data_IF_191945909583
#
_entry.id   IF_191945909583
#
_cell.length_a   1.000
_cell.length_b   1.000
_cell.length_c   1.000
_cell.angle_alpha   90.00
_cell.angle_beta   90.00
_cell.angle_gamma   90.00
#
_symmetry.space_group_name_H-M   'P 1'
#
loop_
_entity.id
_entity.type
_entity.pdbx_description
1 polymer ?
#
# COMPACT_ATOMS: atom_id res chain seq x y z
N UNK A 1 21.62 1.40 5.34
CA UNK A 1 20.20 -0.14 5.00
C UNK A 1 18.83 0.80 5.46
N UNK A 2 18.53 0.59 4.65
CA UNK A 2 16.94 1.02 4.11
C UNK A 2 15.45 0.25 4.77
N UNK A 3 16.23 -0.84 5.18
CA UNK A 3 14.81 -2.04 5.26
C UNK A 3 13.96 -1.75 4.86
N UNK A 4 13.96 -2.18 3.01
CA UNK A 4 12.73 -3.03 2.58
C UNK A 4 11.68 -4.08 3.47
N UNK A 5 10.24 -3.82 3.73
CA UNK A 5 9.42 -4.53 4.53
C UNK A 5 8.73 -4.96 3.31
N UNK A 6 8.06 -4.45 2.27
CA UNK A 6 6.90 -5.21 1.62
C UNK A 6 7.68 -4.98 0.16
N UNK A 7 7.44 -5.62 -0.67
CA UNK A 7 7.70 -5.41 -2.38
C UNK A 7 6.44 -6.17 -3.20
N UNK A 8 6.05 -5.79 -4.04
CA UNK A 8 4.98 -5.94 -4.96
C UNK A 8 5.32 -5.91 -6.34
N UNK A 9 5.08 -6.67 -7.04
CA UNK A 9 5.24 -6.28 -8.56
C UNK A 9 3.84 -6.05 -9.55
N UNK A 10 4.05 -5.32 -10.53
CA UNK A 10 3.35 -4.79 -11.63
C UNK A 10 2.24 -5.65 -11.77
N UNK A 11 0.96 -5.34 -11.94
CA UNK A 11 0.04 -6.76 -12.13
C UNK A 11 -0.40 -6.26 -13.80
N UNK A 12 0.03 -5.44 -14.37
CA UNK A 12 0.06 -4.78 -14.97
C UNK A 12 0.48 -5.99 -16.88
N UNK A 13 -0.20 -6.07 -17.28
CA UNK A 13 0.87 -6.83 -18.75
C UNK A 13 1.39 -6.67 -19.36
N UNK A 14 3.03 -6.78 -19.43
CA UNK A 14 4.08 -6.21 -20.21
C UNK A 14 5.12 -5.84 -19.44
N UNK A 15 4.36 -5.19 -18.12
CA UNK A 15 5.11 -4.94 -17.13
C UNK A 15 6.25 -5.71 -16.50
N UNK A 16 7.16 -5.27 -16.44
CA UNK A 16 8.93 -6.65 -15.74
C UNK A 16 9.40 -5.67 -14.81
N UNK A 17 8.34 -5.01 -13.95
CA UNK A 17 9.12 -4.33 -12.51
C UNK A 17 8.40 -4.41 -11.45
N UNK A 18 9.09 -4.61 -9.94
CA UNK A 18 7.98 -4.04 -8.86
C UNK A 18 8.44 -2.81 -7.92
N UNK A 19 7.59 -2.80 -7.14
CA UNK A 19 8.00 -1.45 -6.34
C UNK A 19 8.53 -2.05 -4.83
N UNK A 20 9.04 -1.19 -4.02
CA UNK A 20 9.32 -1.67 -2.81
C UNK A 20 9.29 -0.17 -2.12
N UNK A 21 8.78 -0.36 -0.70
CA UNK A 21 9.27 1.04 0.42
C UNK A 21 10.28 0.53 1.37
N UNK A 22 11.22 1.24 1.73
CA UNK A 22 11.99 1.48 2.36
C UNK A 22 11.73 2.34 3.80
N UNK A 23 11.48 1.25 5.00
CA UNK A 23 10.82 1.92 6.08
C UNK A 23 11.76 2.78 7.41
N UNK A 24 13.31 2.92 6.76
CA UNK A 24 13.86 4.12 7.42
C UNK A 24 14.61 4.60 6.98
N UNK A 25 14.94 4.87 5.63
CA UNK A 25 14.48 6.29 4.42
C UNK A 25 13.94 6.46 3.87
N UNK A 26 12.72 6.10 4.34
CA UNK A 26 11.66 6.80 3.55
C UNK A 26 11.68 7.31 2.31
N UNK A 27 12.02 6.25 1.09
CA UNK A 27 12.22 5.73 0.00
C UNK A 27 11.00 5.22 -0.57
N UNK A 28 10.71 4.97 -1.77
CA UNK A 28 10.60 4.15 -3.14
C UNK A 28 11.30 3.78 -3.59
N UNK A 29 11.99 2.26 -3.99
CA UNK A 29 12.38 2.15 -4.94
C UNK A 29 11.32 1.49 -6.13
N UNK A 30 11.96 1.49 -7.35
CA UNK A 30 11.68 0.20 -8.58
C UNK A 30 13.07 -0.62 -8.51
N UNK A 31 12.32 -1.67 -8.67
CA UNK A 31 13.37 -2.96 -9.49
C UNK A 31 12.92 -3.52 -10.47
N UNK A 32 13.58 -3.62 -11.76
CA UNK A 32 13.41 -3.88 -13.18
C UNK A 32 14.65 -4.28 -13.78
N UNK A 33 14.55 -4.99 -14.83
CA UNK A 33 15.73 -5.34 -15.54
C UNK A 33 16.37 -4.48 -16.39
N UNK A 34 16.95 -4.09 -16.66
CA UNK A 34 17.38 -3.45 -17.60
C UNK A 34 17.66 -4.13 -19.12
N UNK A 35 18.44 -3.12 -19.99
CA UNK A 35 18.44 -3.45 -21.50
C UNK A 35 19.37 -4.88 -21.63
N UNK A 36 20.38 -5.67 -20.72
CA UNK A 36 21.19 -6.61 -20.79
C UNK A 36 20.49 -7.62 -19.76
N UNK A 37 19.15 -7.76 -19.21
CA UNK A 37 18.55 -8.49 -18.43
C UNK A 37 19.01 -8.66 -16.82
N UNK A 38 19.69 -7.65 -16.60
CA UNK A 38 19.96 -7.52 -15.16
C UNK A 38 19.37 -6.68 -14.34
N UNK A 39 18.91 -7.20 -13.19
CA UNK A 39 18.47 -6.68 -12.36
C UNK A 39 18.98 -5.36 -11.69
N UNK A 40 18.12 -4.14 -11.68
CA UNK A 40 18.72 -2.94 -11.14
C UNK A 40 17.33 -2.82 -10.76
N UNK A 41 18.22 -2.06 -8.85
CA UNK A 41 17.31 -1.39 -8.09
C UNK A 41 17.93 0.13 -8.05
N UNK A 42 16.22 0.95 -7.93
CA UNK A 42 16.60 2.65 -7.88
C UNK A 42 15.76 3.57 -6.86
N UNK A 43 15.99 4.36 -5.90
CA UNK A 43 14.94 4.81 -5.47
C UNK A 43 14.83 6.14 -6.15
N UNK A 44 13.17 6.27 -6.12
CA UNK A 44 12.83 6.91 -7.35
C UNK A 44 11.44 7.68 -6.45
N UNK A 45 11.19 8.10 -5.50
CA UNK A 45 10.37 8.72 -4.80
C UNK A 45 10.96 9.10 -3.33
N UNK A 46 10.65 9.71 -2.89
CA UNK A 46 10.25 10.25 -0.98
C UNK A 46 8.89 10.14 -0.33
N UNK A 47 9.38 9.40 0.44
CA UNK A 47 7.92 8.96 1.12
C UNK A 47 7.64 10.27 2.37
N UNK A 48 6.91 11.23 2.60
CA UNK A 48 7.01 12.18 3.20
C UNK A 48 7.86 12.82 3.80
N UNK A 49 7.92 13.33 5.34
CA UNK A 49 9.27 14.04 5.29
C UNK A 49 10.17 12.97 6.15
N UNK A 50 11.53 12.70 5.67
CA UNK A 50 12.21 11.44 5.82
C UNK A 50 13.30 12.03 7.03
N UNK A 51 13.29 13.22 7.62
CA UNK A 51 13.94 14.12 8.71
C UNK A 51 12.68 13.26 10.23
N UNK A 52 11.28 13.12 10.07
CA UNK A 52 10.41 12.64 10.73
C UNK A 52 10.57 10.72 11.18
N UNK A 53 11.27 10.55 10.24
CA UNK A 53 10.92 8.61 9.73
C UNK A 53 9.43 8.41 9.37
N UNK A 54 8.45 8.38 8.68
CA UNK A 54 7.32 8.13 8.54
C UNK A 54 6.90 6.38 8.83
N UNK A 55 8.04 6.49 8.47
CA UNK A 55 8.18 4.59 8.14
C UNK A 55 7.28 4.10 7.73
N UNK A 56 7.03 3.86 6.60
CA UNK A 56 6.22 3.11 5.26
C UNK A 56 6.56 1.87 5.98
N UNK A 57 5.73 1.00 5.76
CA UNK A 57 5.63 -0.76 6.37
C UNK A 57 4.37 -1.07 5.30
N UNK A 58 3.58 -0.76 4.66
CA UNK A 58 3.35 -1.74 3.71
C UNK A 58 2.85 -0.47 1.87
N UNK A 59 2.49 -1.54 1.04
CA UNK A 59 2.51 -1.23 -0.31
C UNK A 59 1.09 -2.05 -1.21
N UNK A 60 0.88 -0.72 -2.12
CA UNK A 60 -0.12 -1.90 -2.81
C UNK A 60 0.22 -1.13 -4.23
N UNK A 61 0.30 -2.08 -5.12
CA UNK A 61 0.42 -1.30 -6.63
C UNK A 61 -1.51 -0.98 -7.35
N UNK A 62 -1.57 -0.38 -7.81
CA UNK A 62 -3.21 -0.59 -8.56
C UNK A 62 -3.36 -1.56 -9.19
N UNK A 63 -4.26 -2.49 -9.67
CA UNK A 63 -4.48 -3.54 -10.81
C UNK A 63 -3.83 -3.07 -11.86
N UNK A 64 -4.22 -1.69 -12.59
CA UNK A 64 -3.91 -0.94 -13.83
C UNK A 64 -2.67 -0.60 -13.81
N UNK A 65 -1.37 -0.71 -12.73
CA UNK A 65 -0.33 -0.48 -12.72
C UNK A 65 0.30 1.34 -12.48
N UNK A 66 -1.19 1.72 -12.54
CA UNK A 66 -0.37 3.33 -12.83
C UNK A 66 -0.40 4.19 -11.08
N UNK A 67 -0.55 3.42 -10.28
CA UNK A 67 -1.23 3.86 -8.76
C UNK A 67 -0.38 3.25 -7.86
N UNK A 68 -0.23 3.73 -6.66
CA UNK A 68 0.98 2.93 -5.69
C UNK A 68 0.36 3.66 -4.16
N UNK A 69 -0.69 2.87 -3.81
CA UNK A 69 -0.59 3.14 -2.20
C UNK A 69 0.45 2.93 -1.29
N UNK A 70 0.72 3.67 -0.12
CA UNK A 70 1.56 3.76 0.94
C UNK A 70 1.00 3.84 2.10
N UNK A 71 1.25 2.98 3.04
CA UNK A 71 0.87 3.11 4.51
C UNK A 71 2.43 3.58 5.14
N UNK A 72 2.25 4.48 6.69
CA UNK A 72 3.22 5.17 6.79
C UNK A 72 3.03 4.80 8.38
N UNK A 73 3.56 4.19 9.32
CA UNK A 73 3.02 3.45 10.33
C UNK A 73 3.41 4.77 11.45
N UNK A 74 4.26 5.61 11.49
CA UNK A 74 4.81 6.61 12.86
C UNK A 74 3.75 7.87 12.48
N UNK A 75 3.53 8.39 11.45
CA UNK A 75 2.76 9.21 11.22
C UNK A 75 1.21 9.09 10.81
N UNK A 76 0.22 8.24 10.66
CA UNK A 76 -0.78 7.56 10.46
C UNK A 76 -0.91 7.56 9.47
N UNK A 77 -0.38 7.79 8.04
CA UNK A 77 -0.94 8.08 6.69
C UNK A 77 -0.95 7.26 5.97
N UNK A 78 -1.85 7.12 5.15
CA UNK A 78 -2.21 6.67 3.69
C UNK A 78 -2.16 7.33 2.81
N UNK A 79 -0.86 7.36 1.74
CA UNK A 79 -0.70 8.05 0.76
C UNK A 79 -0.67 7.21 -0.82
N UNK A 80 -1.07 8.00 -1.83
CA UNK A 80 -1.53 7.54 -2.80
C UNK A 80 -0.43 8.58 -4.27
N UNK A 81 0.71 7.85 -4.76
CA UNK A 81 1.27 8.30 -5.96
C UNK A 81 0.97 7.68 -7.42
N UNK A 82 0.83 8.53 -8.56
CA UNK A 82 1.00 8.55 -9.24
C UNK A 82 1.97 7.55 -10.12
N UNK A 83 1.85 6.59 -10.48
CA UNK A 83 2.90 5.71 -11.36
C UNK A 83 3.11 5.72 -13.23
N UNK A 84 2.32 6.88 -13.64
CA UNK A 84 2.20 6.98 -14.94
C UNK A 84 3.46 7.10 -15.75
N UNK A 85 4.53 7.63 -14.68
CA UNK A 85 6.24 6.77 -14.94
C UNK A 85 6.29 6.40 -13.75
N UNK A 86 6.75 5.19 -13.65
CA UNK A 86 7.23 4.30 -12.44
C UNK A 86 8.78 4.82 -12.28
N UNK A 87 9.20 5.48 -12.85
CA UNK A 87 10.61 6.00 -12.90
C UNK A 87 10.65 7.21 -11.75
N UNK A 88 9.34 7.84 -12.03
CA UNK A 88 9.33 9.47 -11.33
C UNK A 88 7.83 9.29 -10.57
N UNK A 89 7.85 8.30 -9.67
CA UNK A 89 6.15 8.62 -8.82
C UNK A 89 6.18 9.71 -8.14
N UNK A 90 4.97 10.51 -8.35
CA UNK A 90 4.40 11.94 -7.84
C UNK A 90 3.13 11.24 -6.75
N UNK A 91 3.68 12.07 -5.95
CA UNK A 91 2.56 11.75 -4.61
C UNK A 91 1.37 13.24 -4.57
N UNK A 92 0.42 12.63 -5.09
CA UNK A 92 -1.16 13.19 -5.19
C UNK A 92 -1.85 13.12 -4.45
N UNK A 93 -1.53 12.24 -3.39
CA UNK A 93 -2.66 12.07 -1.75
C UNK A 93 -2.26 11.70 -0.89
N UNK A 94 -2.88 12.55 0.08
CA UNK A 94 -2.51 11.88 1.60
C UNK A 94 -3.60 12.06 2.62
N UNK A 95 -3.55 10.92 2.86
CA UNK A 95 -4.86 11.21 4.37
C UNK A 95 -4.08 10.55 5.64
N UNK A 96 -4.57 10.88 6.77
CA UNK A 96 -4.14 10.23 8.06
C UNK A 96 -5.28 9.46 8.33
N UNK A 97 -5.40 8.14 8.21
CA UNK A 97 -6.45 6.90 8.24
C UNK A 97 -6.14 6.37 9.71
N UNK A 98 -5.85 6.70 10.81
CA UNK A 98 -5.51 6.12 11.62
C UNK A 98 -3.89 7.02 12.92
N UNK A 99 -3.87 6.52 13.85
CA UNK A 99 -2.78 7.44 14.79
C UNK A 99 -1.46 6.83 14.06
N UNK A 100 -1.69 5.03 13.95
CA UNK A 100 -0.66 3.87 13.56
C UNK A 100 -1.53 3.02 12.07
N UNK A 101 -1.06 3.22 11.13
CA UNK A 101 -1.39 2.64 10.41
C UNK A 101 -0.13 1.52 9.46
N UNK A 102 -0.51 0.15 9.56
CA UNK A 102 0.07 -0.69 8.68
C UNK A 102 0.38 -1.43 7.62
N UNK A 103 -0.95 -2.73 7.54
CA UNK A 103 -1.01 -3.10 6.11
C UNK A 103 -2.11 -2.39 5.43
N UNK A 104 -1.95 -2.08 4.07
CA UNK A 104 -2.85 -1.81 3.42
C UNK A 104 -3.00 -3.01 1.70
N UNK A 105 -4.80 -2.69 1.35
CA UNK A 105 -5.12 -4.06 0.49
C UNK A 105 -6.41 -2.61 -0.12
N UNK A 106 -6.31 -3.37 -1.30
CA UNK A 106 -7.44 -2.75 -2.24
C UNK A 106 -8.52 -3.56 -3.01
N UNK A 107 -9.51 -3.57 -3.10
CA UNK A 107 -10.39 -4.06 -3.89
C UNK A 107 -10.12 -4.58 -5.27
N UNK A 108 -10.90 -4.97 -5.80
CA UNK A 108 -10.26 -5.63 -7.35
C UNK A 108 -10.07 -4.33 -8.89
N UNK A 109 -11.23 -3.74 -8.15
CA UNK A 109 -12.00 -2.53 -9.00
C UNK A 109 -11.40 -1.01 -8.46
N UNK A 110 -10.22 -0.99 -7.51
CA UNK A 110 -9.38 -0.30 -7.03
C UNK A 110 -10.38 0.77 -6.71
N UNK A 111 -11.79 0.78 -6.46
CA UNK A 111 -13.04 2.04 -5.63
C UNK A 111 -12.63 1.81 -4.14
N UNK A 112 -12.44 1.09 -3.31
CA UNK A 112 -12.08 0.59 -1.92
C UNK A 112 -10.84 0.44 -1.27
N UNK A 113 -9.96 1.14 -0.35
CA UNK A 113 -8.73 0.90 0.27
C UNK A 113 -9.20 0.47 1.51
N UNK A 114 -8.44 -0.66 2.14
CA UNK A 114 -8.64 -1.27 3.39
C UNK A 114 -6.53 -1.05 4.08
N UNK A 115 -7.27 -0.74 5.52
CA UNK A 115 -5.99 -0.48 6.40
C UNK A 115 -6.19 -1.35 7.81
N UNK A 116 -5.38 -1.41 8.03
CA UNK A 116 -5.18 -2.16 10.07
C UNK A 116 -4.13 -1.29 10.36
N UNK A 117 -4.13 -1.44 11.90
CA UNK A 117 -3.33 -0.31 12.75
C UNK A 117 -2.12 -1.26 13.37
N UNK A 118 -2.05 -2.94 13.34
CA UNK A 118 -1.59 -3.45 14.57
C UNK A 118 0.16 -3.98 12.74
N UNK A 119 1.12 -3.76 13.77
CA UNK A 119 2.37 -4.16 13.05
C UNK A 119 3.06 -5.21 14.09
N UNK A 120 3.71 -4.97 15.10
CA UNK A 120 4.16 -5.45 16.18
C UNK A 120 3.42 -5.29 17.19
N UNK A 121 3.38 -6.63 18.74
CA UNK A 121 2.87 -5.92 19.78
C UNK A 121 3.77 -4.66 20.87
N UNK A 122 5.00 -4.99 20.77
CA UNK A 122 5.46 -4.03 21.33
C UNK A 122 5.61 -2.76 20.92
N UNK A 123 5.21 -2.31 19.65
CA UNK A 123 5.41 -1.18 18.66
C UNK A 123 3.91 -0.86 19.10
N UNK A 124 3.02 -1.87 18.85
CA UNK A 124 1.57 -1.14 19.03
C UNK A 124 1.15 -0.74 20.30
N UNK A 125 2.16 -1.57 21.25
CA UNK A 125 1.57 -0.78 22.78
C UNK A 125 2.21 0.20 23.42
N UNK A 126 3.65 0.52 22.94
CA UNK A 126 4.56 1.72 23.02
C UNK A 126 3.86 2.92 21.56
N UNK A 127 3.14 2.95 20.75
CA UNK A 127 2.67 3.79 20.20
C UNK A 127 1.34 4.25 20.62
N UNK A 128 1.25 5.48 20.04
CA UNK A 128 0.47 7.01 20.79
C UNK A 128 -0.90 6.29 20.87
N UNK A 129 -1.78 5.33 20.92
CA UNK A 129 -3.11 5.51 20.38
C UNK A 129 -3.75 3.90 21.14
N UNK A 130 -2.93 2.71 20.93
CA UNK A 130 -3.20 0.91 21.40
C UNK A 130 -4.61 0.96 20.28
N UNK A 131 -4.93 1.73 19.52
CA UNK A 131 -5.87 0.95 18.39
C UNK A 131 -6.09 -0.12 17.87
N UNK A 132 -6.77 -0.76 17.61
CA UNK A 132 -7.04 -2.05 16.88
C UNK A 132 -8.17 -2.29 15.94
N UNK A 133 -8.11 -1.74 14.77
CA UNK A 133 -8.86 -1.48 13.61
C UNK A 133 -8.55 -2.16 12.51
N UNK A 134 -9.59 -2.36 11.50
CA UNK A 134 -9.71 -2.70 10.52
C UNK A 134 -10.71 -1.17 9.26
N UNK A 135 -10.24 -0.68 9.19
CA UNK A 135 -10.69 0.55 8.31
C UNK A 135 -10.91 0.34 6.59
N UNK A 136 -12.12 0.53 6.62
CA UNK A 136 -12.53 0.75 4.75
C UNK A 136 -12.85 2.21 4.62
N UNK A 137 -12.27 2.19 3.36
CA UNK A 137 -12.66 3.70 2.26
C UNK A 137 -13.26 3.65 1.36
N UNK A 138 -14.00 4.17 0.80
CA UNK A 138 -14.34 3.89 -0.77
C UNK A 138 -13.43 5.52 -1.14
N UNK A 139 -12.81 4.81 -2.23
CA UNK A 139 -11.87 5.53 -3.01
C UNK A 139 -12.30 6.55 -4.49
N UNK A 140 -12.40 7.53 -4.64
CA UNK A 140 -13.64 8.26 -5.59
C UNK A 140 -12.13 8.61 -6.84
N UNK A 141 -11.07 8.06 -6.56
CA UNK A 141 -10.20 8.92 -7.18
C UNK A 141 -9.76 10.38 -6.89
N UNK A 142 -9.93 10.88 -6.15
CA UNK A 142 -9.60 11.93 -4.68
C UNK A 142 -9.44 12.04 -3.67
N UNK A 143 -10.79 11.32 -2.87
CA UNK A 143 -10.45 11.28 -1.42
C UNK A 143 -11.18 9.99 -0.92
N UNK A 144 -9.98 9.90 0.24
CA UNK A 144 -10.64 8.91 0.73
C UNK A 144 -11.49 9.03 1.49
N UNK A 145 -13.03 8.27 1.54
CA UNK A 145 -14.29 8.49 2.48
C UNK A 145 -14.20 7.33 3.25
N UNK A 146 -14.17 7.19 4.72
CA UNK A 146 -14.78 6.43 5.25
C UNK A 146 -15.67 5.46 5.35
N UNK A 147 -16.11 4.08 5.06
CA UNK A 147 -17.06 3.54 4.56
C UNK A 147 -17.45 2.25 5.68
N UNK A 148 -16.67 2.27 6.38
CA UNK A 148 -16.98 1.50 7.81
C UNK A 148 -15.52 0.88 9.04
N UNK A 149 -15.36 0.80 10.06
CA UNK A 149 -14.57 -0.15 10.31
C UNK A 149 -15.55 -1.40 11.40
N UNK A 150 -14.29 -1.99 11.25
CA UNK A 150 -14.35 -2.93 12.59
C UNK A 150 -12.69 -2.35 13.79
N UNK A 151 -13.63 -1.93 14.66
CA UNK A 151 -12.73 -2.02 16.27
C UNK A 151 -12.21 -3.17 16.87
N UNK A 152 -11.31 -3.95 16.78
CA UNK A 152 -11.02 -5.07 17.21
C UNK A 152 -10.69 -5.84 18.57
N UNK A 153 -10.39 -4.27 19.32
CA UNK A 153 -10.12 -4.08 20.58
C UNK A 153 -11.93 -4.38 21.46
N UNK A 154 -12.83 -3.78 20.70
CA UNK A 154 -14.46 -3.25 21.17
C UNK A 154 -15.14 -4.42 20.59
N UNK A 155 -14.79 -5.68 19.92
CA UNK A 155 -15.37 -6.51 19.29
C UNK A 155 -14.39 -7.88 20.12
N UNK A 156 -13.50 -7.96 21.40
CA UNK A 156 -12.47 -8.64 21.32
C UNK A 156 -11.40 -9.66 20.39
N UNK A 157 -11.90 -9.19 19.24
CA UNK A 157 -10.97 -9.98 18.41
C UNK A 157 -9.41 -10.26 18.30
N UNK A 158 -8.99 -9.00 19.26
CA UNK A 158 -7.10 -9.16 19.07
C UNK A 158 -6.64 -8.64 18.52
N UNK A 159 -5.93 -8.69 17.08
CA UNK A 159 -5.36 -7.55 16.49
C UNK A 159 -4.99 -7.95 15.29
N UNK A 160 -5.92 -6.69 14.23
CA UNK A 160 -5.71 -6.77 12.56
C UNK A 160 -4.70 -6.97 12.50
N UNK A 161 -3.64 -7.33 11.76
CA UNK A 161 -2.39 -7.71 10.75
C UNK A 161 -2.59 -7.12 9.25
N UNK A 162 -3.25 -7.98 9.00
CA UNK A 162 -3.58 -8.31 6.99
C UNK A 162 -4.59 -8.84 6.64
N UNK A 163 -5.36 -7.92 5.66
CA UNK A 163 -6.81 -8.65 4.79
C UNK A 163 -6.37 -8.89 3.11
N UNK A 164 -6.79 -9.66 3.11
CA UNK A 164 -6.60 -10.31 1.60
C UNK A 164 -8.28 -10.67 1.08
N UNK A 165 -8.40 -10.30 -0.26
CA UNK A 165 -9.53 -10.62 -0.96
C UNK A 165 -9.61 -11.92 -1.39
N UNK A 166 -10.34 -12.89 -0.99
CA UNK A 166 -10.59 -14.20 -1.91
C UNK A 166 -10.95 -13.83 -3.24
N UNK A 167 -10.64 -14.71 -4.44
CA UNK A 167 -11.18 -14.76 -5.51
C UNK A 167 -12.81 -14.85 -5.84
N UNK A 168 -13.41 -15.77 -5.30
CA UNK A 168 -14.52 -15.40 -4.85
C UNK A 168 -15.36 -14.22 -4.32
N UNK A 169 -14.90 -13.65 -3.48
CA UNK A 169 -15.52 -12.05 -2.91
C UNK A 169 -15.37 -10.95 -4.12
N UNK A 170 -14.50 -11.26 -4.78
CA UNK A 170 -14.68 -10.20 -6.38
C UNK A 170 -15.14 -11.20 -7.18
N UNK A 171 -15.52 -12.26 -7.39
CA UNK A 171 -16.08 -12.99 -8.82
C UNK A 171 -14.93 -13.04 -9.84
N UNK A 172 -13.81 -12.87 -9.29
CA UNK A 172 -12.92 -13.17 -10.42
C UNK A 172 -11.79 -13.26 -9.98
N UNK A 173 -10.55 -14.48 -10.12
CA UNK A 173 -9.17 -14.66 -10.14
C UNK A 173 -8.44 -13.22 -10.31
N UNK A 174 -7.10 -13.47 -9.56
CA UNK A 174 -5.97 -12.30 -9.59
C UNK A 174 -6.02 -12.36 -11.40
N UNK A 175 -5.58 -13.87 -11.88
CA UNK A 175 -5.35 -13.56 -13.15
C UNK A 175 -6.28 -13.49 -13.89
N UNK A 176 -7.60 -13.62 -13.60
CA UNK A 176 -8.67 -13.13 -14.47
C UNK A 176 -8.77 -11.70 -15.09
N UNK A 177 -8.85 -10.44 -13.48
CA UNK A 177 -8.74 -9.49 -13.46
C UNK A 177 -7.52 -8.90 -14.22
N UNK A 178 -6.84 -9.01 -13.89
CA UNK A 178 -5.28 -9.57 -15.32
C UNK A 178 -5.37 -9.37 -16.36
N UNK A 179 -6.29 -10.46 -17.21
CA UNK A 179 -6.77 -10.55 -18.28
C UNK A 179 -7.44 -9.61 -19.05
N UNK A 180 -8.57 -9.63 -18.06
CA UNK A 180 -9.46 -8.36 -18.57
C UNK A 180 -8.89 -6.92 -18.31
N UNK A 181 -8.03 -6.67 -17.62
CA UNK A 181 -7.63 -5.01 -17.78
C UNK A 181 -6.87 -5.33 -19.45
N UNK A 182 -6.13 -6.81 -19.24
CA UNK A 182 -5.23 -6.67 -20.77
C UNK A 182 -6.16 -6.58 -22.10
N UNK A 183 -7.21 -7.08 -22.12
CA UNK A 183 -8.21 -7.08 -23.17
C UNK A 183 -9.19 -5.86 -23.70
N UNK A 184 -9.18 -4.83 -22.67
CA UNK A 184 -8.94 -3.22 -22.45
C UNK A 184 -8.37 -2.28 -23.42
N UNK A 185 -7.27 -3.08 -23.11
CA UNK A 185 -6.44 -2.06 -24.08
C UNK A 185 -6.17 -2.36 -25.72
#
# INVERSE_FOLDING_TARGET
PGAPLEIRWSLNAGDNWAGTATALTSKIWLVKQDAQGQWQAKDVATIGDPAKIPLPVDISITADGKGLWVNTFMDGKTRYFDLSNPEAPKQTYSKQTGKQVNMISQSWDGKRVYVTSSLLDKWDKGGADNEQFLRAFAWDGKELKQAFEVDFAKEGLGRAHHMKFSAKSSGKSMAQVAREQLAMK
#
